data_IF_555972927479
#
_entry.id   IF_555972927479
#
_cell.length_a   1.000
_cell.length_b   1.000
_cell.length_c   1.000
_cell.angle_alpha   90.00
_cell.angle_beta   90.00
_cell.angle_gamma   90.00
#
_symmetry.space_group_name_H-M   'P 1'
#
loop_
_entity.id
_entity.type
_entity.pdbx_description
1 polymer ?
#
# COMPACT_ATOMS: atom_id res chain seq x y z
N UNK A 1 29.38 13.15 31.11
CA UNK A 1 30.48 12.60 30.00
C UNK A 1 29.97 11.29 29.75
N UNK A 2 29.88 10.49 29.97
CA UNK A 2 29.14 9.01 29.48
C UNK A 2 28.00 9.02 28.48
N UNK A 3 27.07 10.06 28.45
CA UNK A 3 26.25 10.08 27.47
C UNK A 3 26.21 10.55 25.88
N UNK A 4 27.66 11.39 26.05
CA UNK A 4 28.02 11.69 24.87
C UNK A 4 28.84 10.64 24.21
N UNK A 5 29.38 9.41 24.79
CA UNK A 5 30.06 8.41 23.85
C UNK A 5 29.18 7.26 23.74
N UNK A 6 28.11 7.12 24.01
CA UNK A 6 26.98 5.90 23.69
C UNK A 6 26.34 6.97 22.20
N UNK A 7 26.31 7.73 21.76
CA UNK A 7 25.49 8.31 21.05
C UNK A 7 26.33 7.96 19.73
N UNK A 8 28.09 8.31 19.82
CA UNK A 8 29.16 7.61 19.03
C UNK A 8 28.96 6.35 18.16
N UNK A 9 28.79 5.77 19.39
CA UNK A 9 28.76 4.28 19.24
C UNK A 9 27.67 3.48 18.50
N UNK A 10 26.63 4.04 18.67
CA UNK A 10 25.32 3.50 18.18
C UNK A 10 25.53 4.27 16.62
N UNK A 11 26.19 5.38 15.98
CA UNK A 11 25.95 6.02 14.82
C UNK A 11 26.79 4.72 13.67
N UNK A 12 27.79 4.65 14.64
CA UNK A 12 29.14 3.76 13.84
C UNK A 12 28.51 2.60 13.55
N UNK A 13 27.55 1.70 14.17
CA UNK A 13 26.66 0.51 13.90
C UNK A 13 25.95 0.28 12.58
N UNK A 14 25.36 1.62 12.33
CA UNK A 14 24.41 2.05 11.49
C UNK A 14 24.94 1.99 10.24
N UNK A 15 26.20 2.22 9.87
CA UNK A 15 27.47 2.36 8.77
C UNK A 15 27.56 1.19 8.36
N UNK A 16 27.70 0.18 8.91
CA UNK A 16 28.17 -1.45 8.63
C UNK A 16 27.68 -1.96 8.02
N UNK A 17 26.42 -1.89 7.87
CA UNK A 17 25.30 -2.69 7.22
C UNK A 17 25.37 -2.76 5.21
N UNK A 18 25.91 -1.92 4.80
CA UNK A 18 26.05 -1.96 3.34
C UNK A 18 27.42 -2.38 2.87
N UNK A 19 27.50 -3.68 3.01
CA UNK A 19 28.48 -4.27 1.78
C UNK A 19 28.13 -4.33 0.24
N UNK A 20 29.17 -3.40 -0.05
CA UNK A 20 28.92 -3.46 -2.04
C UNK A 20 29.06 -4.63 -2.39
N UNK A 21 28.62 -4.73 -3.79
CA UNK A 21 29.15 -5.92 -4.88
C UNK A 21 30.37 -5.88 -4.56
N UNK A 22 31.31 -4.81 -4.86
CA UNK A 22 33.01 -4.80 -4.93
C UNK A 22 33.64 -5.42 -4.03
N UNK A 23 32.97 -4.75 -2.41
CA UNK A 23 33.47 -5.07 -1.19
C UNK A 23 33.53 -6.55 -1.13
N UNK A 24 32.41 -7.36 -1.03
CA UNK A 24 32.14 -8.78 -1.57
C UNK A 24 32.83 -9.67 -2.07
N UNK A 25 33.24 -8.81 -3.52
CA UNK A 25 34.17 -9.42 -4.30
C UNK A 25 35.24 -9.61 -3.83
N UNK A 26 36.03 -8.71 -3.35
CA UNK A 26 37.10 -8.06 -2.60
C UNK A 26 37.52 -9.34 -1.55
N UNK A 27 36.27 -9.29 -0.93
CA UNK A 27 36.82 -10.63 0.52
C UNK A 27 36.48 -11.61 0.06
N UNK A 28 35.68 -12.16 -1.22
CA UNK A 28 35.81 -13.57 -1.61
C UNK A 28 37.38 -13.70 -2.43
N UNK A 29 37.72 -12.68 -3.25
CA UNK A 29 38.92 -12.78 -3.61
C UNK A 29 40.17 -13.30 -2.51
N UNK A 30 40.37 -12.35 -1.56
CA UNK A 30 41.18 -12.58 -0.21
C UNK A 30 41.26 -13.70 0.21
N UNK A 31 40.34 -14.49 0.35
CA UNK A 31 39.85 -16.02 0.72
C UNK A 31 40.61 -16.62 -0.20
N UNK A 32 41.43 -16.49 -1.38
CA UNK A 32 42.09 -17.20 -2.54
C UNK A 32 41.14 -17.82 -3.44
N UNK A 33 39.52 -17.53 -3.60
CA UNK A 33 38.96 -17.81 -4.40
C UNK A 33 38.70 -17.03 -5.65
N UNK A 34 38.63 -17.42 -7.21
CA UNK A 34 39.08 -16.97 -8.54
C UNK A 34 38.34 -16.06 -8.63
N UNK A 35 38.51 -15.18 -9.33
CA UNK A 35 37.54 -13.78 -9.49
C UNK A 35 36.14 -14.06 -9.99
N UNK A 36 36.37 -15.23 -11.30
CA UNK A 36 35.24 -15.74 -11.92
C UNK A 36 33.93 -16.62 -11.25
N UNK A 37 34.52 -17.44 -10.08
CA UNK A 37 33.63 -18.30 -8.91
C UNK A 37 32.94 -16.67 -8.11
N UNK A 38 33.62 -15.91 -8.01
CA UNK A 38 33.30 -15.31 -7.02
C UNK A 38 32.55 -13.96 -7.53
N UNK A 39 32.19 -13.69 -8.91
CA UNK A 39 31.30 -13.24 -9.56
C UNK A 39 29.90 -14.15 -10.08
N UNK A 40 30.08 -15.25 -9.89
CA UNK A 40 29.06 -16.16 -10.23
C UNK A 40 28.79 -16.52 -8.73
N UNK A 41 28.82 -16.71 -7.96
CA UNK A 41 28.29 -16.49 -6.65
C UNK A 41 27.70 -14.86 -6.21
N UNK A 42 28.06 -14.07 -6.80
CA UNK A 42 27.57 -12.40 -6.22
C UNK A 42 26.22 -12.93 -7.08
N UNK A 43 26.33 -12.76 -8.43
CA UNK A 43 25.44 -13.30 -9.68
C UNK A 43 24.34 -14.11 -8.96
N UNK A 44 24.33 -15.17 -7.83
CA UNK A 44 23.25 -16.12 -7.65
C UNK A 44 22.98 -15.37 -6.42
N UNK A 45 23.88 -15.16 -5.79
CA UNK A 45 23.19 -14.28 -4.92
C UNK A 45 21.48 -13.37 -5.23
N UNK A 46 22.02 -12.50 -6.38
CA UNK A 46 21.47 -10.97 -6.51
C UNK A 46 20.26 -11.80 -7.33
N UNK A 47 20.22 -13.35 -7.63
CA UNK A 47 19.14 -13.66 -8.34
C UNK A 47 18.04 -14.32 -6.85
N UNK A 48 19.01 -14.65 -5.93
CA UNK A 48 17.73 -15.39 -5.20
C UNK A 48 17.35 -14.25 -4.11
N UNK A 49 17.63 -12.93 -3.79
CA UNK A 49 17.52 -11.66 -3.42
C UNK A 49 16.08 -11.48 -4.16
N UNK A 50 16.36 -11.09 -5.42
CA UNK A 50 15.20 -10.59 -6.64
C UNK A 50 13.93 -11.20 -6.57
N UNK A 51 14.30 -13.22 -6.52
CA UNK A 51 13.55 -13.87 -6.23
C UNK A 51 12.62 -14.12 -5.15
N UNK A 52 13.20 -14.27 -4.34
CA UNK A 52 12.37 -13.89 -2.83
C UNK A 52 11.66 -12.42 -2.50
N UNK A 53 12.19 -11.18 -3.44
CA UNK A 53 11.91 -9.68 -3.35
C UNK A 53 10.57 -9.89 -4.16
N UNK A 54 10.49 -10.73 -5.48
CA UNK A 54 9.30 -11.28 -6.18
C UNK A 54 8.25 -11.76 -5.32
N UNK A 55 8.79 -13.45 -5.15
CA UNK A 55 7.77 -14.03 -4.03
C UNK A 55 6.82 -12.94 -2.77
N UNK A 56 7.61 -12.08 -2.03
CA UNK A 56 7.07 -11.23 -0.88
C UNK A 56 5.77 -10.12 -1.37
N UNK A 57 6.56 -9.91 -2.98
CA UNK A 57 5.22 -8.55 -4.05
C UNK A 57 4.45 -9.19 -4.36
N UNK A 58 4.09 -10.79 -4.41
CA UNK A 58 2.81 -11.61 -5.29
C UNK A 58 2.31 -12.11 -3.40
N UNK A 59 3.11 -12.57 -2.72
CA UNK A 59 2.72 -12.71 -1.17
C UNK A 59 1.74 -11.54 -0.45
N UNK A 60 1.63 -9.97 -0.80
CA UNK A 60 1.59 -9.10 -0.39
C UNK A 60 0.66 -8.71 -1.10
N UNK A 61 0.63 -8.99 -2.87
CA UNK A 61 -0.74 -8.75 -3.05
C UNK A 61 -1.55 -9.63 -3.28
N UNK A 62 -1.63 -10.74 -3.02
CA UNK A 62 -2.68 -11.46 -2.86
C UNK A 62 -3.13 -11.55 -1.63
N UNK A 63 -2.16 -10.76 -0.51
CA UNK A 63 -3.04 -10.38 1.35
C UNK A 63 -3.74 -9.32 0.84
N UNK A 64 -3.30 -8.76 0.08
CA UNK A 64 -4.27 -7.32 -0.44
C UNK A 64 -5.93 -7.71 -1.12
N UNK A 65 -5.56 -8.56 -2.02
CA UNK A 65 -6.94 -9.24 -2.49
C UNK A 65 -7.65 -9.77 -1.59
N UNK A 66 -6.99 -10.58 -0.88
CA UNK A 66 -7.99 -11.17 0.45
C UNK A 66 -8.81 -10.20 1.51
N UNK A 67 -8.33 -9.47 1.79
CA UNK A 67 -8.47 -8.24 2.22
C UNK A 67 -10.02 -7.70 1.48
N UNK A 68 -9.30 -6.93 0.41
CA UNK A 68 -10.71 -6.51 -0.56
C UNK A 68 -11.58 -7.68 -0.93
N UNK A 69 -11.61 -8.91 -0.82
CA UNK A 69 -12.57 -9.61 -0.89
C UNK A 69 -13.63 -9.82 0.44
N UNK A 70 -13.44 -9.95 1.73
CA UNK A 70 -13.72 -9.81 3.19
C UNK A 70 -14.06 -8.44 3.29
N UNK A 71 -13.94 -7.30 2.64
CA UNK A 71 -14.51 -5.85 2.84
C UNK A 71 -16.17 -6.12 2.40
N UNK A 72 -16.64 -5.49 3.65
CA UNK A 72 -18.26 -5.43 3.24
C UNK A 72 -18.29 -3.86 2.57
N UNK A 73 -19.00 -4.36 1.71
CA UNK A 73 -19.31 -3.59 0.25
C UNK A 73 -20.84 -3.29 0.65
N UNK A 74 -21.05 -1.78 0.61
CA UNK A 74 -22.33 -1.20 0.85
C UNK A 74 -22.57 -0.79 -0.55
N UNK A 75 -24.17 -1.09 -1.20
CA UNK A 75 -24.76 -1.07 -2.17
C UNK A 75 -26.01 -0.36 -2.47
N UNK A 76 -26.33 0.86 -3.23
CA UNK A 76 -27.17 1.58 -2.76
C UNK A 76 -27.33 2.14 -4.16
N UNK A 77 -28.92 2.29 -4.49
CA UNK A 77 -29.28 2.71 -5.48
C UNK A 77 -30.03 4.00 -5.76
N UNK A 78 -29.49 5.26 -6.04
CA UNK A 78 -30.39 6.53 -5.71
C UNK A 78 -30.73 6.79 -6.81
N UNK A 79 -31.61 7.95 -7.02
CA UNK A 79 -32.25 8.08 -8.39
C UNK A 79 -31.86 7.44 -9.73
N UNK A 80 -31.92 6.44 -9.92
CA UNK A 80 -31.14 5.53 -10.98
C UNK A 80 -29.64 4.99 -11.12
N UNK A 81 -28.75 5.78 -10.43
CA UNK A 81 -27.36 6.11 -9.80
C UNK A 81 -26.88 4.77 -9.11
N UNK A 82 -26.23 4.10 -9.82
CA UNK A 82 -25.37 2.74 -8.72
C UNK A 82 -24.05 3.44 -8.28
N UNK A 83 -24.37 3.13 -6.53
CA UNK A 83 -23.15 3.90 -5.89
C UNK A 83 -22.78 2.17 -5.15
N UNK A 84 -21.28 1.61 -4.51
CA UNK A 84 -20.63 0.68 -4.00
C UNK A 84 -19.29 1.62 -3.18
N UNK A 85 -19.74 1.05 -1.91
CA UNK A 85 -18.66 1.53 -1.21
C UNK A 85 -18.18 0.72 0.01
N UNK A 86 -16.88 0.28 -0.26
CA UNK A 86 -16.01 -0.51 0.67
C UNK A 86 -15.32 0.24 1.55
N UNK A 87 -15.67 0.31 2.43
CA UNK A 87 -15.40 1.69 3.49
C UNK A 87 -13.80 1.29 4.14
N UNK A 88 -13.97 -0.16 4.28
CA UNK A 88 -12.73 -0.49 4.81
C UNK A 88 -11.41 -0.67 4.45
N UNK A 89 -11.73 -0.81 2.92
CA UNK A 89 -10.44 -0.50 2.20
C UNK A 89 -10.48 0.73 0.94
N UNK A 90 -11.33 1.67 1.54
CA UNK A 90 -11.39 3.35 0.89
C UNK A 90 -11.62 3.47 -0.04
N UNK A 91 -12.71 2.06 -0.69
CA UNK A 91 -12.77 2.44 -2.33
C UNK A 91 -14.72 2.35 -2.59
N UNK A 92 -14.73 3.39 -3.53
CA UNK A 92 -15.83 3.58 -4.02
C UNK A 92 -16.19 3.78 -5.36
N UNK A 93 -17.27 3.49 -6.09
CA UNK A 93 -17.94 3.09 -7.12
C UNK A 93 -18.84 4.50 -7.38
N UNK A 94 -19.07 4.63 -8.65
CA UNK A 94 -20.49 5.47 -9.17
C UNK A 94 -20.49 5.05 -10.13
N UNK A 95 -21.89 4.79 -10.78
CA UNK A 95 -21.96 3.95 -11.70
C UNK A 95 -20.90 2.70 -12.40
N UNK A 96 -20.45 2.04 -11.66
CA UNK A 96 -19.18 1.07 -11.85
C UNK A 96 -18.20 1.57 -12.17
N UNK A 97 -17.82 2.90 -12.32
CA UNK A 97 -16.60 3.44 -12.28
C UNK A 97 -16.16 3.90 -10.99
N UNK A 98 -14.45 3.50 -10.90
CA UNK A 98 -14.05 3.94 -9.55
C UNK A 98 -14.22 5.88 -9.67
N UNK A 99 -14.78 6.03 -8.25
CA UNK A 99 -14.65 7.21 -7.59
C UNK A 99 -13.94 7.31 -6.54
N UNK A 100 -13.17 8.70 -6.66
CA UNK A 100 -11.55 9.30 -5.70
C UNK A 100 -12.49 9.28 -4.41
N UNK A 101 -11.50 8.73 -3.15
CA UNK A 101 -11.59 9.21 -1.93
C UNK A 101 -11.42 10.59 -1.97
N UNK A 102 -12.12 11.82 -1.87
CA UNK A 102 -11.66 12.86 -1.52
C UNK A 102 -11.54 13.50 0.05
N UNK A 103 -12.61 13.18 0.52
CA UNK A 103 -12.27 13.53 1.94
C UNK A 103 -12.78 11.99 3.32
N UNK A 104 -12.37 12.36 4.43
CA UNK A 104 -12.46 11.14 5.45
C UNK A 104 -12.16 11.52 6.74
N UNK A 105 -12.63 11.44 7.15
CA UNK A 105 -13.08 11.37 8.99
C UNK A 105 -13.83 10.58 9.46
N UNK A 106 -14.03 10.84 11.25
CA UNK A 106 -14.82 9.97 11.86
C UNK A 106 -16.09 9.36 11.70
N UNK A 107 -16.51 10.49 11.04
CA UNK A 107 -18.07 10.37 10.88
C UNK A 107 -18.47 9.73 9.29
N UNK A 108 -17.36 10.19 8.33
CA UNK A 108 -17.95 9.91 7.15
C UNK A 108 -16.75 9.90 6.23
N UNK A 109 -16.62 9.32 5.41
CA UNK A 109 -16.05 9.36 4.09
C UNK A 109 -16.74 10.19 2.83
N UNK A 110 -16.07 10.47 1.76
CA UNK A 110 -16.89 11.19 0.42
C UNK A 110 -16.12 10.97 -0.35
N UNK A 111 -16.66 10.00 -1.57
CA UNK A 111 -16.16 9.83 -2.76
C UNK A 111 -16.75 10.68 -4.01
N UNK A 112 -15.79 10.99 -4.73
CA UNK A 112 -16.59 11.51 -6.09
C UNK A 112 -16.08 10.89 -7.36
N UNK A 113 -17.07 11.10 -8.21
CA UNK A 113 -16.58 10.90 -10.18
C UNK A 113 -17.25 11.96 -10.64
N UNK A 114 -16.87 12.92 -11.29
CA UNK A 114 -16.90 13.98 -12.31
C UNK A 114 -18.10 15.21 -11.36
N UNK A 115 -19.15 14.91 -11.62
CA UNK A 115 -20.28 16.02 -11.10
C UNK A 115 -20.78 15.10 -10.03
N UNK A 116 -20.74 13.93 -9.91
CA UNK A 116 -21.34 13.25 -8.31
C UNK A 116 -20.69 13.35 -7.45
N UNK A 117 -20.82 13.54 -6.31
CA UNK A 117 -20.60 13.24 -4.55
C UNK A 117 -21.21 11.97 -4.01
N UNK A 118 -20.77 10.78 -3.80
CA UNK A 118 -21.55 9.59 -2.72
C UNK A 118 -20.83 10.77 -1.37
N UNK A 119 -21.44 10.45 -0.54
CA UNK A 119 -20.91 10.49 1.21
C UNK A 119 -21.84 9.60 1.71
N UNK A 120 -20.60 8.73 2.54
CA UNK A 120 -21.39 7.54 3.62
C UNK A 120 -21.00 8.08 4.86
N UNK A 121 -22.00 8.07 4.99
CA UNK A 121 -21.91 8.53 7.43
C UNK A 121 -21.82 7.57 7.80
N UNK A 122 -21.16 7.06 8.67
CA UNK A 122 -20.56 5.89 9.67
C UNK A 122 -21.79 5.57 10.47
N UNK A 123 -21.86 6.57 11.39
CA UNK A 123 -23.02 6.60 12.34
C UNK A 123 -24.13 6.27 12.02
N UNK A 124 -25.02 6.70 10.73
CA UNK A 124 -26.26 6.69 10.24
C UNK A 124 -26.51 5.80 9.49
N UNK A 125 -25.21 4.99 8.81
CA UNK A 125 -25.68 3.66 7.60
C UNK A 125 -26.24 4.08 6.63
N UNK A 126 -25.54 5.78 6.04
CA UNK A 126 -26.34 6.10 4.91
C UNK A 126 -25.83 7.14 4.29
N UNK A 127 -25.90 6.69 3.04
CA UNK A 127 -25.54 7.21 1.51
C UNK A 127 -26.30 8.33 1.26
N UNK A 128 -25.59 9.51 1.06
CA UNK A 128 -25.88 10.56 0.38
C UNK A 128 -25.33 10.50 -0.97
N UNK A 129 -26.49 11.15 -2.23
CA UNK A 129 -25.76 11.55 -3.35
C UNK A 129 -25.76 12.70 -3.57
N UNK A 130 -24.77 13.25 -4.04
CA UNK A 130 -24.80 14.85 -4.60
C UNK A 130 -24.44 14.35 -6.24
N UNK A 131 -25.21 15.88 -6.82
CA UNK A 131 -25.00 16.54 -7.77
C UNK A 131 -24.33 17.30 -8.20
N UNK A 132 -23.83 17.97 -8.94
CA UNK A 132 -23.28 19.41 -9.08
C UNK A 132 -23.23 20.13 -7.61
N UNK A 133 -23.08 19.38 -5.92
CA UNK A 133 -22.81 19.56 -4.96
C UNK A 133 -24.43 19.99 -4.59
N UNK A 134 -25.98 20.02 -5.15
CA UNK A 134 -26.83 19.42 -4.59
C UNK A 134 -27.44 18.14 -4.59
N UNK A 135 -28.27 18.29 -3.66
CA UNK A 135 -28.53 16.14 -2.91
C UNK A 135 -29.47 16.37 -3.97
N UNK A 136 -29.49 14.78 -4.28
CA UNK A 136 -30.18 14.00 -5.25
C UNK A 136 -30.78 13.11 -4.82
N UNK A 137 -30.39 12.79 -3.46
CA UNK A 137 -30.98 11.62 -2.82
C UNK A 137 -30.06 11.06 -2.01
N UNK A 138 -31.08 9.69 -0.81
CA UNK A 138 -30.27 8.93 0.05
C UNK A 138 -30.93 7.75 0.39
N UNK A 139 -29.68 6.78 0.29
CA UNK A 139 -30.52 4.98 0.88
C UNK A 139 -29.23 4.95 2.29
N UNK A 140 -30.01 4.11 2.45
CA UNK A 140 -29.72 3.16 3.75
C UNK A 140 -28.26 2.58 3.14
N UNK A 141 -26.91 2.43 3.83
CA UNK A 141 -26.54 1.68 3.31
C UNK A 141 -25.68 0.27 4.08
#
# INVERSE_FOLDING_TARGET
MIIRTLSTVVIAILLAGCTSTASRMAECEAQGVSKDTCYLAEQNRQTAIYAAAEKQALENAAKQYAQSAKSKTLQARIAGIEIKISPDIKQGYIEQTAAALTEENQYAQVYQKGVYTAIWYRQKHKIVLLRDGQIVGSAKG
#
